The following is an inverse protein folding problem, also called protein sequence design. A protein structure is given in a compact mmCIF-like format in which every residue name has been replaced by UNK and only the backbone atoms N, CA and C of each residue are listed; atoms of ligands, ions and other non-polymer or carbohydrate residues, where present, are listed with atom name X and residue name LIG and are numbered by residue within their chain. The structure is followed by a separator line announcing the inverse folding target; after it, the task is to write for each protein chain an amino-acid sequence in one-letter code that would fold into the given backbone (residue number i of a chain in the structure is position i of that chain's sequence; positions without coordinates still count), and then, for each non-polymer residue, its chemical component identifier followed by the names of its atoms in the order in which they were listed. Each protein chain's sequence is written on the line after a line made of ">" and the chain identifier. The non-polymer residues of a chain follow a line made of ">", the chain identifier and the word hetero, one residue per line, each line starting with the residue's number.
data_IF_708836993135
#
_entry.id   IF_708836993135
#
_cell.length_a   1.000
_cell.length_b   1.000
_cell.length_c   1.000
_cell.angle_alpha   90.00
_cell.angle_beta   90.00
_cell.angle_gamma   90.00
#
_symmetry.space_group_name_H-M   'P 1'
#
loop_
_entity.id
_entity.type
_entity.pdbx_description
1 polymer ?
#
# COMPACT_ATOMS: atom_id res chain seq x y z
N UNK A 1 -27.44 22.89 20.20
CA UNK A 1 -26.51 21.75 20.97
C UNK A 1 -25.93 20.85 19.65
N UNK A 2 -24.21 20.29 19.64
CA UNK A 2 -23.95 19.76 18.78
C UNK A 2 -24.34 18.04 18.66
N UNK A 3 -24.85 17.76 17.50
CA UNK A 3 -24.66 16.52 16.71
C UNK A 3 -23.60 15.50 17.18
N UNK A 4 -23.17 14.97 18.48
CA UNK A 4 -22.16 14.11 18.83
C UNK A 4 -22.73 12.97 18.63
N UNK A 5 -22.62 12.54 16.94
CA UNK A 5 -22.30 11.12 16.34
C UNK A 5 -21.66 10.66 17.03
N UNK A 6 -22.04 9.57 17.67
CA UNK A 6 -21.48 8.70 18.33
C UNK A 6 -20.84 7.27 17.38
N UNK A 7 -19.40 8.03 16.41
CA UNK A 7 -18.73 7.25 15.98
C UNK A 7 -18.18 5.98 16.24
N UNK A 8 -18.76 4.91 15.50
CA UNK A 8 -18.35 3.59 16.25
C UNK A 8 -17.06 3.20 16.48
N UNK A 9 -16.44 3.05 17.48
CA UNK A 9 -14.65 3.10 17.87
C UNK A 9 -13.84 2.25 16.66
N UNK A 10 -14.56 1.63 15.85
CA UNK A 10 -13.57 1.12 14.64
C UNK A 10 -13.34 2.04 13.80
N UNK A 11 -14.12 2.89 13.17
CA UNK A 11 -14.24 4.12 12.73
C UNK A 11 -13.13 5.18 13.23
N UNK A 12 -13.58 5.56 14.68
CA UNK A 12 -12.75 6.10 15.25
C UNK A 12 -11.05 5.77 15.09
N UNK A 13 -10.36 5.15 15.05
CA UNK A 13 -9.21 4.59 14.27
C UNK A 13 -8.99 4.65 13.42
N UNK A 14 -9.49 4.39 12.16
CA UNK A 14 -9.26 4.99 11.13
C UNK A 14 -9.18 6.48 10.79
N UNK A 15 -10.32 7.42 11.10
CA UNK A 15 -10.06 8.63 11.43
C UNK A 15 -9.06 9.25 12.25
N UNK A 16 -8.36 8.78 13.30
CA UNK A 16 -7.11 8.70 13.39
C UNK A 16 -5.73 8.77 12.76
N UNK A 17 -5.90 7.58 12.14
CA UNK A 17 -5.15 7.19 11.34
C UNK A 17 -4.85 8.28 10.28
N UNK A 18 -6.33 8.26 9.40
CA UNK A 18 -6.33 9.51 8.00
C UNK A 18 -5.77 10.82 8.57
N UNK A 19 -6.35 11.26 9.72
CA UNK A 19 -5.51 12.39 9.77
C UNK A 19 -4.38 13.08 10.25
N UNK A 20 -3.46 11.92 10.79
CA UNK A 20 -1.75 11.43 11.20
C UNK A 20 -1.37 11.54 9.72
N UNK A 21 -1.91 10.43 8.84
CA UNK A 21 -1.27 10.33 7.96
C UNK A 21 -1.28 11.43 6.68
N UNK A 22 -2.50 12.22 6.73
CA UNK A 22 -2.38 13.37 5.72
C UNK A 22 -1.05 14.01 6.21
N UNK A 23 -1.18 14.67 7.64
CA UNK A 23 -0.11 15.73 8.45
C UNK A 23 1.38 14.71 7.94
N UNK A 24 1.64 13.61 8.08
CA UNK A 24 2.68 13.07 7.70
C UNK A 24 3.03 13.11 6.41
N UNK A 25 2.29 12.73 5.38
CA UNK A 25 2.24 13.16 3.88
C UNK A 25 2.34 14.11 3.36
N UNK A 26 1.84 15.70 4.11
CA UNK A 26 2.59 16.83 3.71
C UNK A 26 3.85 16.96 4.16
N UNK A 27 4.25 16.41 4.81
CA UNK A 27 5.95 16.80 5.12
C UNK A 27 6.35 15.93 4.59
N UNK A 28 6.12 14.66 3.85
CA UNK A 28 6.67 13.19 3.17
C UNK A 28 6.77 14.42 1.81
N UNK A 29 6.35 15.08 1.32
CA UNK A 29 6.16 15.71 -0.06
C UNK A 29 7.25 17.01 -0.11
N UNK A 30 7.75 17.23 1.28
CA UNK A 30 9.02 18.19 1.08
C UNK A 30 10.05 17.72 0.99
N UNK A 31 10.49 16.41 1.06
CA UNK A 31 11.95 15.69 1.05
C UNK A 31 12.44 15.38 -0.53
N UNK A 32 13.46 14.99 -0.54
CA UNK A 32 14.50 14.59 -1.63
C UNK A 32 13.58 13.41 -2.02
N UNK A 33 13.33 12.78 -3.03
CA UNK A 33 13.07 11.48 -3.85
C UNK A 33 14.06 10.45 -3.09
N UNK A 34 13.56 9.06 -2.72
CA UNK A 34 14.81 8.17 -2.83
C UNK A 34 15.28 7.80 -4.11
N UNK A 35 16.68 7.75 -4.00
CA UNK A 35 17.25 7.47 -4.98
C UNK A 35 17.11 5.62 -5.85
N UNK A 36 16.44 4.86 -5.32
CA UNK A 36 16.26 3.57 -5.91
C UNK A 36 15.26 2.85 -5.99
N UNK A 37 15.09 1.69 -6.33
CA UNK A 37 13.54 0.82 -6.17
C UNK A 37 13.84 0.04 -4.60
N UNK A 38 12.93 -0.09 -3.82
CA UNK A 38 12.51 -0.81 -2.93
C UNK A 38 11.49 -1.34 -2.51
N UNK A 39 11.89 -2.83 -2.10
CA UNK A 39 11.17 -3.63 -1.88
C UNK A 39 11.16 -3.94 -0.31
N UNK A 40 9.59 -3.63 0.57
CA UNK A 40 10.02 -4.13 2.04
C UNK A 40 8.80 -5.94 1.65
N UNK A 41 9.20 -7.03 2.28
CA UNK A 41 8.37 -8.09 2.44
C UNK A 41 8.52 -8.12 4.12
N UNK A 42 6.63 -8.60 4.17
CA UNK A 42 6.62 -8.84 5.64
C UNK A 42 5.24 -10.45 5.42
N UNK A 43 5.12 -11.14 5.74
CA UNK A 43 4.78 -12.37 5.77
C UNK A 43 4.33 -12.80 7.24
N UNK A 44 3.17 -12.94 7.65
CA UNK A 44 2.42 -13.03 8.50
C UNK A 44 0.84 -13.97 8.75
N UNK A 45 0.66 -14.60 9.42
CA UNK A 45 -0.67 -15.52 9.58
C UNK A 45 -1.05 -16.25 8.43
N UNK A 46 0.11 -16.16 6.99
CA UNK A 46 -0.75 -16.69 5.81
C UNK A 46 -1.17 -15.01 5.26
N UNK A 47 -0.69 -14.38 5.48
CA UNK A 47 -0.43 -12.74 4.68
C UNK A 47 0.44 -12.29 4.23
N UNK A 48 0.89 -12.35 2.57
CA UNK A 48 1.87 -11.57 1.85
C UNK A 48 1.61 -10.61 2.00
N UNK A 49 2.43 -9.67 2.73
CA UNK A 49 3.05 -7.93 2.24
C UNK A 49 3.68 -7.89 1.78
N UNK A 50 3.63 -7.28 -0.03
CA UNK A 50 4.68 -6.34 -0.62
C UNK A 50 4.95 -4.87 -0.71
N UNK A 51 5.70 -3.89 -0.05
CA UNK A 51 5.58 -2.94 -0.04
C UNK A 51 6.70 -2.73 -1.35
N UNK A 52 6.02 -2.17 -2.73
CA UNK A 52 7.30 -1.51 -3.25
C UNK A 52 7.27 0.02 -3.11
N UNK A 53 8.53 0.61 -3.07
CA UNK A 53 8.89 2.51 -2.94
C UNK A 53 9.66 2.35 -4.78
N UNK A 54 8.91 3.44 -5.13
CA UNK A 54 9.32 3.81 -6.59
C UNK A 54 10.26 5.39 -6.19
N UNK A 55 11.04 5.60 -7.27
CA UNK A 55 11.85 6.97 -7.13
C UNK A 55 11.41 7.87 -7.59
N UNK A 56 10.07 8.10 -7.20
CA UNK A 56 9.37 9.52 -7.47
C UNK A 56 8.96 10.18 -6.69
N UNK A 57 7.89 11.46 -6.82
CA UNK A 57 6.78 12.28 -6.40
C UNK A 57 6.16 11.45 -5.57
N UNK A 58 5.62 11.89 -4.21
CA UNK A 58 4.92 10.84 -3.36
C UNK A 58 3.07 11.01 -4.56
N UNK A 59 3.32 9.28 -4.16
CA UNK A 59 1.79 9.15 -4.85
C UNK A 59 1.61 7.55 -3.69
N UNK A 60 0.34 7.26 -3.34
CA UNK A 60 0.51 6.04 -2.41
C UNK A 60 -1.00 4.71 -3.19
N UNK A 61 -0.73 3.60 -3.14
CA UNK A 61 -1.61 2.72 -3.57
C UNK A 61 -1.51 1.88 -2.56
N UNK A 62 -2.73 1.41 -2.17
CA UNK A 62 -2.58 -0.22 -1.60
C UNK A 62 -3.96 -0.82 -2.16
N UNK A 63 -3.65 -2.40 -2.24
CA UNK A 63 -4.53 -3.40 -2.79
C UNK A 63 -4.25 -4.45 -2.17
N UNK A 64 -5.73 -4.97 -2.23
CA UNK A 64 -5.84 -6.24 -1.38
C UNK A 64 -6.07 -6.85 -2.15
N UNK A 65 -5.83 -8.57 -2.13
CA UNK A 65 -6.30 -9.89 -2.64
C UNK A 65 -6.95 -10.65 -2.00
N UNK A 66 -8.50 -11.42 -1.95
CA UNK A 66 -8.97 -11.66 -1.19
C UNK A 66 -9.29 -13.47 -2.36
N UNK A 67 -9.05 -14.47 -1.55
CA UNK A 67 -9.45 -15.78 -2.03
C UNK A 67 -10.97 -16.41 -1.83
N UNK A 68 -11.58 -16.69 -2.80
CA UNK A 68 -13.17 -17.85 -2.56
C UNK A 68 -12.93 -18.33 -1.80
N UNK A 69 -13.79 -18.05 -0.47
CA UNK A 69 -13.81 -18.78 0.59
C UNK A 69 -13.33 -18.01 2.05
N UNK A 70 -12.29 -17.57 1.73
CA UNK A 70 -12.28 -16.33 2.87
C UNK A 70 -13.09 -15.32 3.29
N UNK A 71 -13.01 -14.83 4.44
CA UNK A 71 -14.26 -13.93 5.40
C UNK A 71 -14.47 -12.26 4.23
N UNK A 72 -13.84 -12.09 3.53
CA UNK A 72 -13.83 -11.01 2.58
C UNK A 72 -14.35 -11.43 1.10
N UNK A 73 -14.32 -12.96 1.44
CA UNK A 73 -14.82 -13.06 -0.57
C UNK A 73 -15.37 -14.72 0.08
N UNK A 74 -16.65 -14.82 0.91
CA UNK A 74 -17.26 -16.26 1.21
C UNK A 74 -17.97 -16.93 0.31
N UNK A 75 -18.43 -15.79 -0.97
CA UNK A 75 -19.81 -16.82 -1.74
C UNK A 75 -18.62 -16.39 -3.63
N UNK A 76 -17.20 -15.99 -3.34
CA UNK A 76 -16.84 -15.84 -5.04
C UNK A 76 -16.41 -16.90 -5.60
N UNK A 77 -16.81 -16.91 -6.90
CA UNK A 77 -16.04 -17.72 -7.83
C UNK A 77 -14.42 -17.73 -8.54
N UNK A 78 -14.25 -16.85 -7.96
CA UNK A 78 -12.71 -15.73 -8.35
C UNK A 78 -12.14 -15.11 -7.28
N UNK A 79 -11.02 -15.03 -6.98
CA UNK A 79 -9.99 -14.41 -6.30
C UNK A 79 -10.28 -12.50 -6.63
N UNK A 80 -11.12 -12.14 -6.02
CA UNK A 80 -11.19 -10.48 -5.50
C UNK A 80 -9.42 -9.67 -5.42
N UNK A 81 -9.70 -8.58 -6.32
CA UNK A 81 -8.41 -7.83 -6.21
C UNK A 81 -9.16 -6.20 -5.99
N UNK A 82 -8.52 -5.47 -5.01
CA UNK A 82 -9.37 -4.45 -4.69
C UNK A 82 -8.29 -3.19 -4.49
N UNK A 83 -8.22 -2.12 -5.40
CA UNK A 83 -6.87 -1.07 -5.44
C UNK A 83 -7.85 0.28 -4.96
N UNK A 84 -7.25 0.83 -4.47
CA UNK A 84 -7.62 2.24 -3.85
C UNK A 84 -5.99 3.35 -4.28
N UNK A 85 -5.56 4.61 -4.61
CA UNK A 85 -4.66 5.22 -4.90
C UNK A 85 -4.85 6.06 -4.66
N UNK A 86 -3.54 7.20 -4.38
CA UNK A 86 -4.21 8.95 -4.17
C UNK A 86 -2.26 9.20 -4.98
N UNK A 87 -2.74 10.11 -5.62
CA UNK A 87 -1.78 10.93 -6.05
C UNK A 87 -1.23 12.43 -5.18
N UNK A 88 -0.51 13.19 -5.57
CA UNK A 88 0.04 14.37 -4.99
C UNK A 88 -0.71 15.20 -4.27
N UNK A 89 -2.26 14.62 -4.78
CA UNK A 89 -3.40 15.72 -4.65
C UNK A 89 -3.86 15.12 -3.48
N UNK A 90 -3.62 13.85 -3.04
CA UNK A 90 -4.51 13.04 -1.99
C UNK A 90 -6.02 12.23 -2.50
N UNK A 91 -6.66 11.93 -1.70
CA UNK A 91 -7.79 11.61 -2.28
C UNK A 91 -8.75 12.35 -1.86
N UNK A 92 -10.09 12.41 -2.49
CA UNK A 92 -11.37 13.35 -2.15
C UNK A 92 -12.81 12.71 -1.02
N UNK A 93 -12.01 10.98 -2.04
CA UNK A 93 -13.14 10.08 -1.60
C UNK A 93 -12.47 9.03 -0.49
N UNK A 94 -13.66 8.35 0.55
CA UNK A 94 -12.85 7.53 1.21
C UNK A 94 -12.62 6.24 0.70
N UNK A 95 -11.54 5.56 0.88
CA UNK A 95 -11.27 4.18 0.51
C UNK A 95 -12.07 3.29 0.82
N UNK A 96 -12.39 2.16 -0.61
CA UNK A 96 -13.02 1.05 -0.16
C UNK A 96 -12.30 -0.29 0.35
N UNK A 97 -11.44 -0.38 0.16
CA UNK A 97 -10.35 -1.14 0.80
C UNK A 97 -10.85 -0.70 2.34
N UNK A 98 -10.87 0.40 2.84
CA UNK A 98 -11.46 1.19 4.18
C UNK A 98 -10.32 1.34 4.82
N UNK A 99 -10.24 1.03 6.09
CA UNK A 99 -9.70 1.28 7.29
C UNK A 99 -8.02 0.90 6.75
N UNK A 100 -7.95 -0.15 6.49
CA UNK A 100 -6.13 -0.64 5.75
C UNK A 100 -5.77 0.02 5.21
N UNK A 101 -6.10 0.80 4.29
CA UNK A 101 -5.71 1.87 3.47
C UNK A 101 -5.15 2.78 3.82
N UNK A 102 -5.63 3.25 5.28
CA UNK A 102 -5.03 4.35 5.99
C UNK A 102 -4.13 3.92 6.99
N UNK A 103 -4.44 3.04 7.68
CA UNK A 103 -3.16 2.14 8.43
C UNK A 103 -1.90 1.78 7.32
N UNK A 104 -2.01 1.32 6.40
CA UNK A 104 -0.93 0.95 5.98
C UNK A 104 -0.24 2.27 5.15
N UNK A 105 -0.99 3.44 5.09
CA UNK A 105 -0.31 4.86 4.86
C UNK A 105 0.03 5.65 5.66
N UNK A 106 -0.02 5.17 6.71
CA UNK A 106 0.34 6.08 8.10
C UNK A 106 1.59 4.98 8.02
N UNK A 107 1.91 3.79 8.65
CA UNK A 107 2.98 2.85 8.54
C UNK A 107 4.30 3.56 7.73
N UNK A 108 3.87 3.56 6.32
CA UNK A 108 4.59 4.21 5.03
C UNK A 108 5.09 5.35 5.35
N UNK A 109 3.83 6.47 5.80
CA UNK A 109 4.70 7.77 6.08
C UNK A 109 5.61 7.86 6.86
N UNK A 110 5.42 6.83 8.43
CA UNK A 110 6.41 7.12 9.69
C UNK A 110 7.76 6.56 9.04
N UNK A 111 7.61 5.75 8.27
CA UNK A 111 9.00 5.70 8.09
C UNK A 111 9.81 6.62 6.61
N UNK A 112 8.97 7.12 5.74
CA UNK A 112 9.60 7.79 4.91
C UNK A 112 9.86 9.64 5.64
N UNK A 113 9.04 9.76 6.91
CA UNK A 113 9.28 11.10 7.45
C UNK A 113 10.58 10.64 7.87
N UNK A 114 11.08 9.36 8.87
CA UNK A 114 12.16 9.25 9.59
C UNK A 114 13.52 9.10 8.92
N UNK A 115 13.13 8.57 7.58
CA UNK A 115 14.60 8.42 6.60
C UNK A 115 14.74 10.00 5.70
N UNK A 116 13.46 11.00 5.95
CA UNK A 116 13.52 12.22 5.22
C UNK A 116 13.36 12.23 4.17
N UNK A 117 12.73 11.09 3.39
CA UNK A 117 12.89 11.18 1.87
C UNK A 117 11.32 10.75 1.46
N UNK A 118 11.04 11.03 0.24
CA UNK A 118 10.11 10.69 -0.46
C UNK A 118 9.61 9.79 -1.41
N UNK A 119 8.60 8.99 -2.04
CA UNK A 119 8.37 7.54 -2.95
C UNK A 119 7.26 8.16 -3.42
N UNK A 120 7.03 6.67 -4.81
CA UNK A 120 5.32 6.59 -4.65
C UNK A 120 5.73 5.34 -4.36
N UNK A 121 4.59 4.81 -2.99
CA UNK A 121 4.70 3.57 -2.87
C UNK A 121 3.57 2.74 -2.90
N UNK A 122 3.61 1.80 -3.19
CA UNK A 122 2.77 0.61 -3.47
C UNK A 122 2.52 -0.62 -2.50
N UNK A 123 1.44 -0.77 -1.55
CA UNK A 123 1.17 -1.81 -1.36
C UNK A 123 0.42 -2.81 -1.46
N UNK A 124 0.97 -4.19 -1.98
CA UNK A 124 0.18 -5.40 -1.99
C UNK A 124 0.27 -6.66 -1.10
N UNK A 125 -1.02 -6.46 -0.47
CA UNK A 125 -1.58 -7.54 0.17
C UNK A 125 -2.07 -9.06 -0.65
N UNK A 126 -1.54 -9.85 -0.57
CA UNK A 126 -2.02 -11.61 -0.84
C UNK A 126 -2.46 -12.22 0.53
N UNK A 127 -4.13 -12.06 0.66
CA UNK A 127 -4.78 -12.59 1.59
C UNK A 127 -4.98 -13.86 1.46
N UNK A 128 -3.96 -15.06 1.52
CA UNK A 128 -3.97 -16.33 1.55
C UNK A 128 -5.16 -17.15 2.15
N UNK A 129 -5.60 -18.47 1.65
CA UNK A 129 -7.07 -19.13 2.10
C UNK A 129 -6.35 -19.41 3.61
N UNK A 130 -5.47 -19.99 4.47
CA UNK A 130 -5.04 -19.86 5.35
C UNK A 130 -5.52 -19.10 6.43
N UNK A 131 -5.59 -17.91 6.00
CA UNK A 131 -5.88 -16.20 6.96
C UNK A 131 -7.37 -17.04 6.71
N UNK A 132 -7.75 -17.28 8.47
CA UNK A 132 -9.15 -17.88 9.12
C UNK A 132 -9.76 -16.72 9.90
N UNK A 133 -8.81 -16.22 10.63
CA UNK A 133 -9.33 -14.68 11.46
C UNK A 133 -9.24 -13.08 11.21
N UNK A 134 -10.30 -12.64 10.87
CA UNK A 134 -10.49 -10.94 10.61
C UNK A 134 -9.59 -10.28 11.67
N UNK A 135 -8.47 -10.36 11.96
CA UNK A 135 -8.05 -9.81 13.36
C UNK A 135 -8.17 -8.22 13.45
N UNK A 136 -8.66 -7.30 12.34
CA UNK A 136 -8.58 -6.16 12.14
C UNK A 136 -7.61 -5.15 11.52
N UNK A 137 -7.69 -4.02 11.28
CA UNK A 137 -6.89 -3.10 10.62
C UNK A 137 -5.82 -2.47 11.71
N UNK A 138 -5.42 -2.81 12.56
CA UNK A 138 -4.14 -2.98 13.50
C UNK A 138 -3.23 -3.72 12.81
N UNK A 139 -3.78 -5.07 12.33
CA UNK A 139 -2.36 -5.93 11.75
C UNK A 139 -2.06 -5.74 10.70
N UNK A 140 -2.61 -5.04 9.96
CA UNK A 140 -2.00 -4.41 8.69
C UNK A 140 -1.08 -3.13 8.62
N UNK A 141 -0.86 -2.51 9.84
CA UNK A 141 -0.43 -1.43 10.44
C UNK A 141 0.98 -1.97 10.68
N UNK A 142 1.09 -2.80 11.59
CA UNK A 142 1.64 -3.71 12.28
C UNK A 142 2.40 -4.86 11.19
N UNK A 143 1.94 -4.98 10.49
CA UNK A 143 3.00 -5.96 9.09
C UNK A 143 2.98 -4.70 8.38
N UNK A 144 2.83 -3.73 8.08
CA UNK A 144 4.15 -2.82 7.30
C UNK A 144 4.94 -2.23 7.93
N UNK A 145 4.60 -2.06 9.20
CA UNK A 145 5.77 -1.02 10.13
C UNK A 145 6.39 -2.30 10.61
N UNK A 146 6.74 -3.65 10.46
CA UNK A 146 7.52 -5.04 10.32
C UNK A 146 8.11 -5.25 9.21
N UNK A 147 7.45 -5.16 7.88
CA UNK A 147 8.19 -4.80 6.95
C UNK A 147 8.86 -3.14 6.94
N UNK A 148 8.72 -2.17 7.60
CA UNK A 148 9.80 -1.15 7.42
C UNK A 148 10.56 -1.41 8.59
N UNK A 149 10.70 -1.95 9.28
CA UNK A 149 12.00 -2.11 10.17
C UNK A 149 12.96 -2.82 9.32
N UNK A 150 12.49 -3.31 8.46
CA UNK A 150 13.94 -4.61 7.79
C UNK A 150 14.53 -3.91 6.95
N UNK A 151 15.78 -4.29 6.05
CA UNK A 151 16.12 -3.77 5.34
C UNK A 151 15.52 -4.20 4.37
N UNK A 152 15.16 -3.06 3.31
CA UNK A 152 14.84 -3.17 1.99
C UNK A 152 15.34 -3.66 1.41
N UNK A 153 15.20 -4.66 0.35
CA UNK A 153 15.55 -5.44 -1.25
C UNK A 153 15.66 -4.31 -1.88
N UNK A 154 16.87 -3.98 -2.41
CA UNK A 154 17.17 -2.63 -3.79
C UNK A 154 17.46 -3.23 -5.13
N UNK A 155 16.56 -2.56 -5.96
CA UNK A 155 16.79 -2.56 -7.53
C UNK A 155 16.96 -1.74 -8.16
N UNK A 156 17.41 -2.03 -9.22
CA UNK A 156 18.18 -0.74 -10.16
C UNK A 156 17.08 -0.38 -11.22
N UNK A 157 16.16 -0.92 -11.45
CA UNK A 157 14.45 -1.14 -12.55
C UNK A 157 13.28 -1.45 -11.70
N UNK A 158 12.15 -0.52 -12.22
CA UNK A 158 11.08 -1.37 -11.92
C UNK A 158 10.77 -2.78 -12.25
N UNK A 159 11.49 -3.30 -13.31
CA UNK A 159 10.82 -4.85 -13.99
C UNK A 159 11.83 -5.63 -13.02
N UNK A 160 12.97 -5.49 -12.46
CA UNK A 160 13.60 -6.36 -11.15
C UNK A 160 12.45 -6.45 -10.38
N UNK A 161 12.46 -5.12 -9.62
CA UNK A 161 11.35 -5.16 -8.26
C UNK A 161 10.05 -6.20 -8.29
N UNK A 162 9.82 -5.42 -9.46
CA UNK A 162 8.09 -6.51 -10.23
C UNK A 162 8.87 -7.85 -10.29
N UNK A 163 9.60 -8.38 -10.96
CA UNK A 163 9.64 -9.36 -11.16
C UNK A 163 10.05 -10.28 -9.72
N UNK A 164 10.53 -9.68 -8.85
CA UNK A 164 11.08 -10.47 -7.33
C UNK A 164 9.61 -10.23 -6.75
N UNK A 165 8.74 -9.26 -6.84
CA UNK A 165 7.32 -9.35 -6.19
C UNK A 165 6.59 -10.74 -6.50
N UNK A 166 6.56 -11.09 -8.19
CA UNK A 166 5.75 -11.86 -8.56
C UNK A 166 6.24 -13.46 -7.98
N UNK A 167 7.42 -14.17 -7.44
CA UNK A 167 7.68 -15.02 -6.73
C UNK A 167 7.23 -15.07 -5.49
N UNK A 168 6.58 -14.05 -5.71
CA UNK A 168 6.43 -13.95 -3.80
C UNK A 168 4.90 -14.48 -3.73
N UNK A 169 3.47 -13.60 -4.75
CA UNK A 169 2.35 -14.14 -5.08
C UNK A 169 2.11 -15.14 -5.49
N UNK A 170 0.76 -15.82 -5.40
CA UNK A 170 0.39 -17.09 -6.14
C UNK A 170 -0.14 -16.61 -7.03
N UNK A 171 -0.96 -15.15 -6.96
CA UNK A 171 -1.87 -14.59 -8.20
C UNK A 171 -0.91 -14.02 -8.92
N UNK A 172 -0.94 -14.56 -10.05
CA UNK A 172 -0.10 -13.38 -11.20
C UNK A 172 -0.17 -12.26 -11.03
N UNK A 173 0.86 -11.78 -11.52
CA UNK A 173 1.59 -10.39 -11.30
C UNK A 173 0.72 -9.35 -12.13
N UNK A 174 0.18 -9.73 -13.31
CA UNK A 174 -0.28 -9.04 -14.66
C UNK A 174 -1.78 -8.60 -14.02
N UNK A 175 -2.50 -9.84 -12.80
CA UNK A 175 -3.56 -9.55 -12.49
C UNK A 175 -3.74 -8.08 -11.28
N UNK A 176 -2.70 -8.03 -10.55
CA UNK A 176 -2.36 -6.76 -10.06
C UNK A 176 -1.92 -5.62 -10.95
N UNK A 177 -1.35 -5.64 -11.87
CA UNK A 177 -0.71 -4.94 -12.96
C UNK A 177 -2.41 -3.81 -13.22
N UNK A 178 -3.12 -4.76 -13.80
CA UNK A 178 -4.51 -4.40 -14.86
C UNK A 178 -5.01 -3.65 -13.30
N UNK A 179 -5.12 -3.96 -12.16
CA UNK A 179 -5.89 -3.34 -11.13
C UNK A 179 -5.58 -1.75 -10.79
N UNK A 180 -4.04 -2.15 -10.48
CA UNK A 180 -2.98 -0.89 -9.98
C UNK A 180 -3.18 -0.23 -11.27
N UNK A 181 -3.32 1.56 -10.55
CA UNK A 181 -3.46 2.31 -11.53
C UNK A 181 -2.15 3.24 -11.16
N UNK A 182 -1.17 3.25 -10.24
CA UNK A 182 0.03 3.71 -9.92
C UNK A 182 1.19 2.45 -10.49
N UNK A 183 0.83 1.35 -10.74
CA UNK A 183 1.80 0.49 -11.28
C UNK A 183 1.36 0.86 -13.02
N UNK A 184 -0.16 0.76 -13.52
CA UNK A 184 0.06 1.05 -14.62
C UNK A 184 0.73 2.62 -15.24
N UNK A 185 0.64 3.86 -14.42
CA UNK A 185 1.79 5.11 -14.97
C UNK A 185 2.81 4.75 -14.65
N UNK A 186 3.40 4.43 -13.69
CA UNK A 186 4.83 3.95 -13.40
C UNK A 186 5.59 2.71 -14.83
N UNK A 187 4.43 1.74 -15.50
CA UNK A 187 5.18 1.08 -16.45
C UNK A 187 4.92 1.79 -18.33
N UNK A 188 3.80 2.71 -18.32
CA UNK A 188 3.54 3.22 -18.86
C UNK A 188 3.93 4.39 -19.58
N UNK A 189 3.92 5.44 -18.63
CA UNK A 189 4.20 7.29 -18.91
C UNK A 189 5.84 7.06 -18.34
N UNK A 190 6.36 7.14 -19.67
CA UNK A 190 7.99 7.63 -19.66
C UNK A 190 8.37 9.07 -19.20
N UNK A 191 9.23 9.14 -18.23
CA UNK A 191 9.07 10.38 -17.42
C UNK A 191 10.07 11.06 -18.90
N UNK A 192 9.93 12.25 -18.47
CA UNK A 192 10.05 13.47 -19.42
C UNK A 192 12.07 13.34 -19.24
N UNK A 193 12.31 13.44 -17.98
CA UNK A 193 13.81 12.62 -17.58
C UNK A 193 14.42 11.91 -18.40
N UNK A 194 13.90 10.63 -18.39
CA UNK A 194 13.69 9.68 -19.75
C UNK A 194 14.45 9.85 -21.45
N UNK A 195 13.58 10.97 -21.76
CA UNK A 195 14.22 11.55 -22.86
C UNK A 195 15.32 12.42 -22.52
N UNK A 196 15.77 12.98 -22.01
CA UNK A 196 17.23 13.67 -21.73
C UNK A 196 18.50 12.80 -21.44
N UNK A 197 18.02 11.74 -20.81
CA UNK A 197 19.52 10.42 -20.93
C UNK A 197 19.54 10.04 -22.04
#
# INVERSE_FOLDING_TARGET
>A
EKNRRLVPTRWSITAVDDIISKTLVEQVKTFPEISEYRVYESVYLDNVFEILMIPDAWSYESMEAWYPGTVWNPHGSSTLIFSDWEGGNGRTTYAQIGGCYYAARLAVCEQLVKERRQATVIVLREARPGYIMPVGVWQVRENVRNAMRQAPRLFKSLNEALQFISGRFEIPLQRWIMQSELLKKALFQKKLSDFFS
#
